data_IF_655864808932
#
_entry.id   IF_655864808932
#
_cell.length_a   1.000
_cell.length_b   1.000
_cell.length_c   1.000
_cell.angle_alpha   90.00
_cell.angle_beta   90.00
_cell.angle_gamma   90.00
#
_symmetry.space_group_name_H-M   'P 1'
#
loop_
_entity.id
_entity.type
_entity.pdbx_description
1 polymer ?
#
# COMPACT_ATOMS: atom_id res chain seq x y z
N UNK A 1 3.69 -10.46 8.92
CA UNK A 1 3.47 -10.98 7.75
C UNK A 1 5.02 -10.74 6.78
N UNK A 2 4.89 -12.00 6.29
CA UNK A 2 6.38 -11.86 5.74
C UNK A 2 6.57 -10.73 4.77
N UNK A 3 7.69 -9.81 4.32
CA UNK A 3 7.61 -8.67 3.22
C UNK A 3 7.64 -9.67 2.31
N UNK A 4 6.89 -8.89 1.08
CA UNK A 4 7.06 -9.49 -0.37
C UNK A 4 7.14 -8.60 -1.62
N UNK A 5 8.31 -8.78 -2.37
CA UNK A 5 8.77 -8.39 -3.00
C UNK A 5 7.88 -8.32 -4.27
N UNK A 6 7.27 -7.71 -4.87
CA UNK A 6 6.70 -7.56 -6.06
C UNK A 6 7.31 -7.43 -7.21
N UNK A 7 7.67 -7.92 -8.03
CA UNK A 7 8.42 -8.10 -9.53
C UNK A 7 7.39 -8.63 -10.58
N UNK A 8 6.62 -9.92 -10.41
CA UNK A 8 5.64 -10.13 -11.08
C UNK A 8 3.68 -9.93 -10.53
N UNK A 9 3.08 -10.09 -11.35
CA UNK A 9 1.56 -10.41 -11.37
C UNK A 9 1.50 -11.59 -10.22
N UNK A 10 2.07 -12.35 -10.42
CA UNK A 10 1.73 -13.71 -9.57
C UNK A 10 1.60 -13.00 -7.75
N UNK A 11 3.29 -12.56 -7.71
CA UNK A 11 3.42 -11.83 -6.45
C UNK A 11 2.37 -11.39 -5.65
N UNK A 12 1.10 -10.72 -6.25
CA UNK A 12 0.04 -10.02 -5.79
C UNK A 12 -0.97 -11.01 -5.60
N UNK A 13 -0.92 -12.18 -6.12
CA UNK A 13 -2.46 -13.12 -6.54
C UNK A 13 -2.68 -13.34 -4.35
N UNK A 14 -1.67 -13.90 -3.46
CA UNK A 14 -2.01 -13.72 -2.17
C UNK A 14 -2.25 -12.69 -1.50
N UNK A 15 -2.46 -11.72 -1.84
CA UNK A 15 -2.58 -9.96 -1.70
C UNK A 15 -4.42 -10.22 -1.79
N UNK A 16 -4.24 -10.61 -2.88
CA UNK A 16 -5.28 -10.23 -3.54
C UNK A 16 -6.60 -11.14 -3.62
N UNK A 17 -6.16 -12.61 -3.20
CA UNK A 17 -7.42 -13.75 -2.81
C UNK A 17 -7.07 -13.28 -1.16
N UNK A 18 -6.35 -12.89 -0.14
CA UNK A 18 -6.72 -12.47 1.13
C UNK A 18 -7.58 -11.43 1.69
N UNK A 19 -7.38 -10.30 0.67
CA UNK A 19 -8.30 -9.32 1.09
C UNK A 19 -9.35 -9.07 -0.32
N UNK A 20 -10.12 -10.14 -0.92
CA UNK A 20 -10.89 -10.19 -1.54
C UNK A 20 -10.90 -9.08 -2.80
N UNK A 21 -10.11 -8.88 -3.52
CA UNK A 21 -9.45 -7.59 -4.68
C UNK A 21 -9.61 -7.74 -5.54
N UNK A 22 -10.81 -7.25 -6.47
CA UNK A 22 -11.44 -7.87 -7.54
C UNK A 22 -10.79 -7.44 -8.86
N UNK A 23 -10.01 -6.70 -9.01
CA UNK A 23 -8.93 -5.97 -10.00
C UNK A 23 -7.53 -5.93 -9.15
N UNK A 24 -6.59 -7.43 -9.24
CA UNK A 24 -5.43 -7.22 -8.72
C UNK A 24 -4.46 -6.23 -9.79
N UNK A 25 -4.55 -5.84 -10.81
CA UNK A 25 -3.84 -5.86 -12.01
C UNK A 25 -3.68 -4.31 -11.74
N UNK A 26 -5.07 -3.42 -11.51
CA UNK A 26 -4.64 -2.00 -11.19
C UNK A 26 -3.66 -1.79 -9.96
N UNK A 27 -3.88 -2.70 -8.93
CA UNK A 27 -3.13 -2.34 -8.07
C UNK A 27 -1.44 -2.79 -8.09
N UNK A 28 -1.14 -4.36 -8.81
CA UNK A 28 0.45 -4.52 -9.39
C UNK A 28 0.93 -3.74 -10.08
N UNK A 29 0.20 -2.71 -11.12
CA UNK A 29 0.53 -1.85 -11.47
C UNK A 29 1.74 -0.25 -10.71
N UNK A 30 1.25 -0.28 -9.77
CA UNK A 30 1.56 0.47 -8.89
C UNK A 30 2.63 0.22 -7.89
N UNK A 31 2.42 -1.19 -7.48
CA UNK A 31 3.35 -1.60 -6.47
C UNK A 31 4.66 -2.39 -7.27
N UNK A 32 4.60 -2.37 -8.72
CA UNK A 32 5.78 -3.67 -9.59
C UNK A 32 7.24 -2.94 -9.25
N UNK A 33 8.01 -3.61 -8.36
CA UNK A 33 9.39 -2.83 -8.09
C UNK A 33 9.63 -2.51 -6.60
N UNK A 34 8.28 -2.72 -5.63
CA UNK A 34 8.00 -2.35 -4.70
C UNK A 34 7.91 -3.48 -3.88
N UNK A 35 8.76 -3.85 -1.88
CA UNK A 35 8.55 -4.47 -1.39
C UNK A 35 7.22 -4.11 -0.56
N UNK A 36 6.31 -5.21 -0.41
CA UNK A 36 4.98 -4.79 0.45
C UNK A 36 5.37 -5.16 2.22
N UNK A 37 4.72 -4.14 2.85
CA UNK A 37 5.60 -3.81 3.89
C UNK A 37 4.34 -4.36 4.95
N UNK A 38 2.83 -3.49 4.66
CA UNK A 38 2.05 -3.74 5.33
C UNK A 38 0.61 -3.45 4.30
N UNK A 39 -0.47 -4.31 4.81
CA UNK A 39 -1.93 -4.29 4.69
C UNK A 39 -3.13 -3.27 5.99
N UNK A 40 -3.43 -2.55 5.66
CA UNK A 40 -4.53 -1.84 6.67
C UNK A 40 -5.72 -1.70 5.73
N UNK A 41 -6.65 -2.45 6.36
CA UNK A 41 -8.33 -2.41 6.01
C UNK A 41 -9.67 -1.92 7.72
N UNK A 42 -9.59 -0.67 7.26
CA UNK A 42 -10.65 0.28 8.12
C UNK A 42 -11.87 -0.74 8.33
N UNK A 43 -12.03 -1.07 9.71
CA UNK A 43 -13.25 -1.53 10.04
C UNK A 43 -14.36 -1.21 9.62
N UNK A 44 -14.61 0.89 9.46
CA UNK A 44 -15.47 1.22 9.62
C UNK A 44 -15.70 1.55 7.75
N UNK A 45 -13.96 2.22 7.44
CA UNK A 45 -14.53 2.06 5.71
C UNK A 45 -14.44 1.09 5.14
N UNK A 46 -15.35 -0.23 4.89
CA UNK A 46 -15.13 -1.13 4.51
C UNK A 46 -14.75 -1.43 2.91
N UNK A 47 -14.76 0.03 1.97
CA UNK A 47 -15.14 0.55 0.64
C UNK A 47 -13.26 0.28 0.50
N UNK A 48 -11.83 0.48 1.12
CA UNK A 48 -11.16 0.71 1.34
C UNK A 48 -9.88 -0.33 1.55
N UNK A 49 -8.68 -0.22 0.80
CA UNK A 49 -7.78 -1.34 1.74
C UNK A 49 -6.25 0.18 1.62
N UNK A 50 -5.59 0.13 2.27
CA UNK A 50 -4.20 0.88 2.26
C UNK A 50 -3.17 -0.40 2.17
N UNK A 51 -2.05 -0.20 1.56
CA UNK A 51 -0.75 -0.47 1.17
C UNK A 51 0.33 0.26 1.49
N UNK A 52 0.95 -0.08 2.47
CA UNK A 52 2.63 0.41 2.85
C UNK A 52 3.49 -0.42 2.15
N UNK A 53 4.12 0.12 1.25
CA UNK A 53 5.51 -0.15 -0.21
C UNK A 53 6.16 0.49 -0.14
N UNK A 54 7.86 -0.41 0.56
CA UNK A 54 8.99 0.08 -0.26
C UNK A 54 9.09 0.07 -1.42
N UNK A 55 10.18 0.52 -1.88
CA UNK A 55 10.81 0.83 -2.85
C UNK A 55 12.42 0.84 -2.22
N UNK A 56 13.83 -0.12 -2.52
CA UNK A 56 15.03 0.02 -1.86
C UNK A 56 15.62 0.86 -3.34
N UNK A 57 16.60 1.33 -2.55
CA UNK A 57 17.34 2.50 -3.21
C UNK A 57 18.52 2.91 -1.90
N UNK A 58 19.39 4.07 -2.85
CA UNK A 58 20.12 4.37 -1.78
C UNK A 58 19.88 5.56 -0.62
N UNK A 59 18.75 6.28 -0.64
CA UNK A 59 17.52 6.45 0.45
C UNK A 59 15.92 5.50 -0.28
N UNK A 60 15.71 4.75 0.97
CA UNK A 60 14.56 3.71 0.40
C UNK A 60 13.03 4.80 0.60
N UNK A 61 12.59 4.89 -0.77
CA UNK A 61 11.06 5.37 -0.92
C UNK A 61 10.10 4.65 -0.41
N UNK A 62 9.17 5.26 0.30
CA UNK A 62 7.77 4.56 0.83
C UNK A 62 6.42 4.89 0.59
N UNK A 63 5.74 4.57 -0.32
CA UNK A 63 4.07 4.79 -0.70
C UNK A 63 2.97 3.88 0.18
N UNK A 64 2.23 5.42 -0.09
CA UNK A 64 0.74 4.61 0.72
C UNK A 64 0.14 4.88 -0.41
N UNK A 65 -0.46 3.37 -0.73
CA UNK A 65 -1.71 3.35 -1.40
C UNK A 65 -3.15 3.07 -1.15
N UNK A 66 -4.09 3.53 -1.18
CA UNK A 66 -5.42 3.06 -1.70
C UNK A 66 -6.20 2.45 -2.81
N UNK A 67 -6.54 0.99 -2.28
CA UNK A 67 -7.54 0.26 -3.15
C UNK A 67 -8.84 0.73 -2.75
N UNK A 68 -9.96 0.89 -3.92
CA UNK A 68 -11.31 1.09 -3.91
C UNK A 68 -11.86 -0.01 -3.84
N UNK A 69 -12.51 -0.91 -3.48
CA UNK A 69 -13.27 -1.88 -3.21
C UNK A 69 -14.39 -1.70 -4.63
N UNK A 70 -15.16 -0.78 -4.55
CA UNK A 70 -16.25 -0.34 -5.33
C UNK A 70 -15.80 -0.11 -6.62
N UNK A 71 -14.44 0.12 -7.35
CA UNK A 71 -14.38 0.53 -8.41
C UNK A 71 -13.15 -0.14 -8.99
N UNK A 72 -12.43 -0.89 -8.00
CA UNK A 72 -11.17 -1.44 -8.62
C UNK A 72 -10.10 -0.39 -8.51
N UNK A 73 -9.84 0.21 -8.40
CA UNK A 73 -9.14 1.88 -8.84
C UNK A 73 -7.97 2.34 -7.51
N UNK A 74 -6.70 3.01 -8.02
CA UNK A 74 -5.66 2.36 -7.00
C UNK A 74 -5.06 4.29 -6.75
N UNK A 75 -5.59 4.64 -5.93
CA UNK A 75 -4.91 5.71 -5.76
C UNK A 75 -3.32 6.25 -4.89
N UNK A 76 -2.59 6.82 -5.01
CA UNK A 76 -1.13 6.93 -4.18
C UNK A 76 -2.27 8.32 -3.00
N UNK A 77 -1.96 8.23 -1.92
CA UNK A 77 -2.14 9.24 -1.08
C UNK A 77 -0.99 9.67 -0.59
N UNK A 78 0.46 8.67 -0.46
CA UNK A 78 1.77 9.61 -0.37
C UNK A 78 2.38 8.79 -1.20
N UNK A 79 3.95 9.60 -1.13
CA UNK A 79 5.02 9.06 -1.52
C UNK A 79 6.08 9.71 -0.68
N UNK A 80 7.23 9.38 -0.15
CA UNK A 80 8.20 9.91 0.73
C UNK A 80 9.40 8.84 0.90
N UNK A 81 10.29 9.93 1.60
CA UNK A 81 11.51 9.29 1.39
C UNK A 81 12.32 9.77 2.69
N UNK A 82 11.95 9.17 4.18
CA UNK A 82 12.06 9.99 5.06
C UNK A 82 13.54 9.92 5.33
N UNK A 83 14.04 11.06 6.23
CA UNK A 83 15.71 10.86 6.91
C UNK A 83 15.38 9.91 8.13
N UNK A 84 14.37 9.97 8.96
CA UNK A 84 14.50 9.08 9.97
C UNK A 84 13.60 8.51 10.27
N UNK A 85 13.29 7.71 11.16
CA UNK A 85 12.29 6.29 11.22
C UNK A 85 11.25 7.10 11.82
N UNK A 86 11.05 8.27 12.75
CA UNK A 86 10.02 8.95 13.23
C UNK A 86 9.32 9.73 12.45
N UNK A 87 10.41 10.05 11.52
CA UNK A 87 9.54 11.01 10.45
C UNK A 87 8.39 10.30 9.06
N UNK A 88 8.88 8.78 9.04
CA UNK A 88 8.22 8.22 8.44
C UNK A 88 7.08 7.24 8.88
N UNK A 89 7.43 7.75 10.46
CA UNK A 89 5.62 7.16 11.54
C UNK A 89 4.52 8.34 11.32
N UNK A 90 5.13 9.72 11.47
CA UNK A 90 4.09 10.44 11.63
C UNK A 90 3.71 10.73 10.29
N UNK A 91 4.02 10.70 9.19
CA UNK A 91 3.57 10.53 7.74
C UNK A 91 2.80 9.66 7.43
N UNK A 92 2.81 8.26 7.91
CA UNK A 92 2.27 7.33 7.62
C UNK A 92 0.96 8.08 8.80
N UNK A 93 1.13 8.10 9.73
CA UNK A 93 -0.27 8.35 10.80
C UNK A 93 -1.15 9.50 9.77
N UNK A 94 -0.42 10.77 9.72
CA UNK A 94 -1.39 11.55 9.34
C UNK A 94 -1.79 11.56 8.06
N UNK A 95 -1.18 11.08 7.12
CA UNK A 95 -1.71 10.06 6.03
C UNK A 95 -3.54 9.24 5.92
N UNK A 96 -2.93 8.67 6.63
CA UNK A 96 -3.80 7.78 7.12
C UNK A 96 -5.44 8.33 7.94
N UNK A 97 -4.99 9.14 8.97
CA UNK A 97 -5.74 10.17 9.49
C UNK A 97 -6.99 10.95 9.05
N UNK A 98 -6.69 11.12 7.72
CA UNK A 98 -7.36 11.38 6.69
C UNK A 98 -8.10 11.08 5.86
N UNK A 99 -8.26 10.09 6.14
CA UNK A 99 -9.28 8.25 5.65
C UNK A 99 -9.98 8.14 6.95
N UNK A 100 -9.61 8.13 8.36
CA UNK A 100 -10.58 7.62 9.84
C UNK A 100 -11.58 8.41 10.14
N UNK A 101 -11.69 9.73 9.43
CA UNK A 101 -12.66 10.83 9.89
C UNK A 101 -14.01 11.29 9.40
#
# INVERSE_FOLDING_TARGET
MENIKIESPQDILPIVEKYNIDDGYALFKYVKGYTLLSVVEPKQIRNQIFFLVKKDGDKPTFRILRYFRGFGDVGIDAEFTPETIEEGVIITFETLSQHFL
#
